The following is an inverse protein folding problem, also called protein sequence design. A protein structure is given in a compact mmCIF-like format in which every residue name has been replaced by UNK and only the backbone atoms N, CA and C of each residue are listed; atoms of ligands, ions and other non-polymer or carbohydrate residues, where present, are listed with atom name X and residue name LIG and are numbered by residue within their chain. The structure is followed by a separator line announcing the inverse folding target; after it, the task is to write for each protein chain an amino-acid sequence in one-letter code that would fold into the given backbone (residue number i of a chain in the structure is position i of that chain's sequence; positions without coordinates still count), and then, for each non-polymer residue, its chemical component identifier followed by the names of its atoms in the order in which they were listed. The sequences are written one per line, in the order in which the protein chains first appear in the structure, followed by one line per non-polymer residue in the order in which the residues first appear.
data_IF_136724514550
#
_entry.id   IF_136724514550
#
_cell.length_a   1.000
_cell.length_b   1.000
_cell.length_c   1.000
_cell.angle_alpha   90.00
_cell.angle_beta   90.00
_cell.angle_gamma   90.00
#
_symmetry.space_group_name_H-M   'P 1'
#
loop_
_entity.id
_entity.type
_entity.pdbx_description
1 polymer ?
#
# COMPACT_ATOMS: atom_id res chain seq x y z
N UNK A 1 23.35 -42.92 85.02
CA UNK A 1 23.07 -41.49 84.62
C UNK A 1 22.48 -41.61 83.12
N UNK A 2 21.42 -41.65 82.74
CA UNK A 2 21.50 -41.63 80.94
C UNK A 2 20.73 -40.33 80.97
N UNK A 3 20.93 -39.25 80.18
CA UNK A 3 20.93 -37.93 79.51
C UNK A 3 20.23 -38.34 78.15
N UNK A 4 19.13 -37.85 78.42
CA UNK A 4 18.35 -37.73 76.97
C UNK A 4 18.27 -36.79 76.14
N UNK A 5 18.77 -36.37 75.05
CA UNK A 5 18.56 -35.61 74.02
C UNK A 5 17.35 -35.57 73.27
N UNK A 6 16.53 -34.81 73.27
CA UNK A 6 15.22 -34.39 72.74
C UNK A 6 16.01 -33.55 70.66
N UNK A 7 15.47 -34.15 69.84
CA UNK A 7 15.80 -33.42 69.06
C UNK A 7 14.76 -32.96 68.28
N UNK A 8 14.65 -31.46 68.41
CA UNK A 8 13.23 -30.68 67.33
C UNK A 8 13.60 -30.77 66.35
N UNK A 9 12.69 -31.48 64.90
CA UNK A 9 12.88 -31.60 64.17
C UNK A 9 11.61 -29.89 63.15
N UNK A 10 12.74 -29.24 63.17
CA UNK A 10 11.87 -28.16 62.22
C UNK A 10 11.15 -28.38 61.08
N UNK A 11 10.43 -28.43 61.06
CA UNK A 11 9.68 -28.70 59.66
C UNK A 11 9.34 -26.94 58.71
N UNK A 12 9.96 -26.86 57.72
CA UNK A 12 10.28 -25.76 57.05
C UNK A 12 9.37 -25.84 55.83
N UNK A 13 8.29 -25.43 55.90
CA UNK A 13 6.94 -24.82 54.86
C UNK A 13 7.36 -24.06 54.32
N UNK A 14 8.11 -24.45 53.05
CA UNK A 14 8.69 -24.03 51.88
C UNK A 14 6.78 -23.20 51.23
N UNK A 15 6.56 -21.81 51.57
CA UNK A 15 5.68 -21.97 50.54
C UNK A 15 5.95 -21.39 49.10
N UNK A 16 5.88 -22.28 48.31
CA UNK A 16 5.94 -21.86 46.46
C UNK A 16 4.84 -20.87 46.88
N UNK A 17 5.43 -19.50 46.38
CA UNK A 17 4.29 -18.58 46.24
C UNK A 17 4.55 -18.58 44.38
N UNK A 18 2.99 -18.80 44.03
CA UNK A 18 2.69 -19.21 42.77
C UNK A 18 2.95 -17.57 41.90
N UNK A 19 4.05 -17.29 41.45
CA UNK A 19 4.11 -16.01 40.37
C UNK A 19 3.28 -16.25 39.26
N UNK A 20 2.17 -15.24 39.05
CA UNK A 20 0.70 -15.20 38.18
C UNK A 20 1.87 -15.36 36.99
N UNK A 21 1.68 -16.10 36.01
CA UNK A 21 2.34 -16.26 34.74
C UNK A 21 1.49 -15.02 34.18
N UNK A 22 1.97 -14.23 34.21
CA UNK A 22 1.34 -12.89 32.81
C UNK A 22 1.46 -13.54 31.71
N UNK A 23 0.28 -13.78 31.23
CA UNK A 23 0.45 -14.44 29.86
C UNK A 23 0.95 -13.36 28.99
N UNK A 24 2.39 -13.14 29.01
CA UNK A 24 3.12 -12.33 28.07
C UNK A 24 2.31 -12.60 26.92
N UNK A 25 1.46 -12.09 25.98
CA UNK A 25 0.93 -12.46 24.00
C UNK A 25 2.99 -11.45 24.02
N UNK A 26 4.07 -12.21 24.18
CA UNK A 26 5.30 -12.04 23.34
C UNK A 26 5.08 -12.75 22.48
N UNK A 27 5.22 -12.31 21.56
CA UNK A 27 5.57 -12.91 20.15
C UNK A 27 4.34 -12.70 19.27
N UNK A 28 3.45 -11.65 19.22
CA UNK A 28 2.64 -11.71 18.11
C UNK A 28 2.96 -9.98 17.38
N UNK A 29 3.13 -9.86 16.30
CA UNK A 29 3.24 -9.24 15.33
C UNK A 29 2.36 -8.69 14.56
N UNK A 30 2.04 -7.42 13.60
CA UNK A 30 1.58 -6.68 12.59
C UNK A 30 1.98 -6.12 11.77
N UNK A 31 1.66 -6.60 10.11
CA UNK A 31 1.96 -6.46 9.43
C UNK A 31 1.14 -5.75 7.89
N UNK A 32 1.06 -5.12 6.97
CA UNK A 32 0.24 -4.81 6.04
C UNK A 32 1.46 -5.32 4.87
N UNK A 33 0.95 -5.78 4.46
CA UNK A 33 1.65 -6.19 2.52
C UNK A 33 1.92 -4.89 1.77
N UNK A 34 0.69 -4.54 1.47
CA UNK A 34 0.72 -3.09 1.05
C UNK A 34 1.30 -2.42 1.17
N UNK A 35 1.22 -1.57 2.68
CA UNK A 35 2.33 -0.53 3.19
C UNK A 35 3.90 -0.98 2.87
N UNK A 36 4.19 -2.46 3.20
CA UNK A 36 5.31 -2.39 3.07
C UNK A 36 5.97 -2.64 1.76
N UNK A 37 5.09 -3.17 1.06
CA UNK A 37 5.80 -3.32 -0.92
C UNK A 37 5.71 -1.75 -1.09
N UNK A 38 4.61 -0.95 -0.70
CA UNK A 38 4.53 1.09 -1.00
C UNK A 38 5.79 1.51 -0.59
N UNK A 39 6.11 1.49 0.76
CA UNK A 39 7.44 1.81 1.27
C UNK A 39 8.51 1.61 0.79
N UNK A 40 8.90 0.39 -0.21
CA UNK A 40 9.99 0.04 -0.51
C UNK A 40 10.86 0.57 -2.13
N UNK A 41 11.99 0.93 -1.64
CA UNK A 41 12.83 2.04 -2.09
C UNK A 41 12.72 1.52 -3.99
N UNK A 42 13.03 0.17 -3.48
CA UNK A 42 12.80 -0.96 -5.33
C UNK A 42 11.30 -0.69 -5.88
N UNK A 43 9.76 -0.41 -5.00
CA UNK A 43 9.20 0.59 -6.07
C UNK A 43 8.86 1.42 -6.37
N UNK A 44 9.68 2.57 -5.60
CA UNK A 44 9.79 4.12 -5.53
C UNK A 44 10.86 4.04 -6.93
N UNK A 45 11.66 3.43 -7.15
CA UNK A 45 12.94 3.07 -8.08
C UNK A 45 12.26 2.60 -9.55
N UNK A 46 11.59 1.92 -9.02
CA UNK A 46 10.63 1.31 -10.32
C UNK A 46 9.86 2.03 -10.69
N UNK A 47 8.96 2.90 -10.18
CA UNK A 47 7.79 3.45 -10.76
C UNK A 47 8.54 4.98 -11.24
N UNK A 48 9.42 5.67 -10.89
CA UNK A 48 10.28 6.61 -11.38
C UNK A 48 10.79 6.20 -12.65
N UNK A 49 11.62 5.35 -12.70
CA UNK A 49 11.72 4.63 -14.22
C UNK A 49 10.91 3.89 -15.09
N UNK A 50 9.75 3.21 -14.87
CA UNK A 50 8.84 3.36 -15.72
C UNK A 50 7.69 4.67 -16.04
N UNK A 51 7.85 5.99 -15.29
CA UNK A 51 7.47 7.09 -15.64
C UNK A 51 8.44 7.62 -16.63
N UNK A 52 9.71 7.44 -16.74
CA UNK A 52 10.66 7.81 -17.57
C UNK A 52 10.64 6.46 -18.88
N UNK A 53 10.40 5.05 -18.82
CA UNK A 53 10.70 4.20 -20.16
C UNK A 53 9.07 4.40 -21.02
N UNK A 54 8.16 5.03 -20.57
CA UNK A 54 6.56 5.40 -20.80
C UNK A 54 6.27 6.84 -20.98
N UNK A 55 7.02 7.31 -21.18
CA UNK A 55 6.92 9.23 -21.25
C UNK A 55 6.21 9.12 -22.28
N UNK A 56 6.39 8.50 -23.66
CA UNK A 56 5.92 8.53 -24.89
C UNK A 56 4.18 8.47 -24.69
N UNK A 57 4.25 7.36 -23.92
CA UNK A 57 2.92 6.85 -23.71
C UNK A 57 2.03 7.62 -22.74
N UNK A 58 2.28 8.27 -21.92
CA UNK A 58 1.82 9.33 -21.47
C UNK A 58 1.78 10.52 -22.05
N UNK A 59 2.26 10.80 -23.00
CA UNK A 59 2.44 12.41 -23.48
C UNK A 59 0.81 11.83 -24.40
N UNK A 60 1.17 10.96 -25.28
CA UNK A 60 -0.18 10.30 -25.88
C UNK A 60 -1.52 10.27 -25.42
N UNK A 61 -1.67 9.91 -24.37
CA UNK A 61 -2.54 9.75 -22.66
C UNK A 61 -2.85 11.03 -22.63
N UNK A 62 -2.11 12.35 -22.60
CA UNK A 62 -2.67 13.44 -22.28
C UNK A 62 -3.48 13.95 -23.59
N UNK A 63 -3.02 13.43 -24.85
CA UNK A 63 -3.76 14.18 -25.92
C UNK A 63 -4.93 13.37 -25.95
N UNK A 64 -5.07 12.29 -26.12
CA UNK A 64 -5.83 11.44 -25.83
C UNK A 64 -7.19 12.01 -24.72
N UNK A 65 -6.99 12.28 -23.60
CA UNK A 65 -7.34 13.23 -22.85
C UNK A 65 -8.65 14.57 -23.30
N UNK A 66 -7.76 15.34 -23.61
CA UNK A 66 -7.59 15.89 -24.52
C UNK A 66 -8.81 16.52 -25.53
N UNK A 67 -8.60 15.12 -26.27
CA UNK A 67 -9.41 14.80 -27.16
C UNK A 67 -10.73 14.47 -26.94
N UNK A 68 -10.92 13.79 -25.86
CA UNK A 68 -12.71 13.49 -25.24
C UNK A 68 -12.57 14.66 -24.80
N UNK A 69 -12.16 15.32 -23.89
CA UNK A 69 -12.39 16.88 -23.55
C UNK A 69 -13.36 17.80 -24.89
N UNK A 70 -12.52 17.44 -25.26
CA UNK A 70 -12.76 18.91 -27.22
C UNK A 70 -14.02 17.86 -27.13
N UNK A 71 -14.64 17.15 -27.33
CA UNK A 71 -15.41 15.97 -27.52
C UNK A 71 -16.93 16.29 -27.32
N UNK A 72 -16.43 16.51 -25.56
CA UNK A 72 -17.69 16.88 -25.20
C UNK A 72 -18.13 18.63 -24.58
N UNK A 73 -16.82 18.91 -25.16
CA UNK A 73 -16.66 20.78 -24.81
C UNK A 73 -17.99 21.39 -26.12
N UNK A 74 -18.03 20.37 -27.10
CA UNK A 74 -19.20 20.53 -28.19
C UNK A 74 -20.49 20.64 -27.81
N UNK A 75 -20.65 20.00 -26.78
CA UNK A 75 -22.02 19.83 -26.32
C UNK A 75 -22.32 20.87 -24.35
N UNK A 76 -21.19 21.62 -24.32
CA UNK A 76 -21.32 22.47 -22.97
C UNK A 76 -21.95 23.83 -23.72
N UNK A 77 -23.14 23.67 -23.32
CA UNK A 77 -24.38 25.23 -24.28
C UNK A 77 -24.43 26.09 -23.29
N UNK A 78 -23.92 26.14 -22.09
CA UNK A 78 -23.75 26.95 -21.11
C UNK A 78 -21.97 27.88 -20.82
N UNK A 79 -21.12 27.11 -21.14
CA UNK A 79 -19.49 27.26 -21.16
C UNK A 79 -19.30 27.12 -19.37
N UNK A 80 -19.67 26.31 -18.63
CA UNK A 80 -19.81 26.02 -17.40
C UNK A 80 -18.65 25.14 -17.14
N UNK A 81 -18.02 24.46 -18.12
CA UNK A 81 -17.31 23.21 -18.11
C UNK A 81 -17.59 22.36 -17.71
N UNK A 82 -19.04 22.13 -17.27
CA UNK A 82 -19.35 21.02 -16.62
C UNK A 82 -20.48 20.34 -17.78
N UNK A 83 -21.21 19.17 -17.96
CA UNK A 83 -21.91 18.43 -18.63
C UNK A 83 -23.31 17.96 -17.44
N UNK A 84 -23.94 19.13 -18.06
CA UNK A 84 -25.68 18.62 -17.51
C UNK A 84 -26.29 17.87 -17.59
N UNK A 85 -27.24 17.32 -17.65
CA UNK A 85 -28.22 16.50 -17.73
C UNK A 85 -28.84 16.53 -18.97
N UNK A 86 -29.16 17.96 -19.84
CA UNK A 86 -29.70 17.91 -20.88
C UNK A 86 -28.36 17.94 -21.87
N UNK A 87 -27.30 18.33 -21.96
CA UNK A 87 -25.88 18.36 -22.54
C UNK A 87 -25.57 16.81 -22.23
N UNK A 88 -25.39 15.76 -21.44
CA UNK A 88 -25.31 14.24 -21.38
C UNK A 88 -26.20 13.86 -22.89
N UNK A 89 -27.99 14.06 -22.45
CA UNK A 89 -28.44 13.63 -23.21
C UNK A 89 -28.46 13.76 -25.00
N UNK A 90 -28.21 15.39 -25.03
CA UNK A 90 -27.93 15.65 -26.58
C UNK A 90 -26.48 14.83 -26.83
N UNK A 91 -25.50 14.63 -26.03
CA UNK A 91 -24.04 13.98 -26.44
C UNK A 91 -24.18 12.51 -26.71
N UNK A 92 -25.15 11.46 -25.68
CA UNK A 92 -26.15 10.44 -26.13
C UNK A 92 -26.76 10.12 -27.54
N UNK A 93 -27.38 11.75 -27.49
CA UNK A 93 -28.14 11.26 -29.16
C UNK A 93 -27.48 11.45 -30.43
N UNK A 94 -25.76 11.78 -30.26
CA UNK A 94 -25.15 11.53 -31.38
C UNK A 94 -24.37 10.14 -31.81
N UNK A 95 -24.92 9.70 -32.65
CA UNK A 95 -24.44 8.36 -32.78
C UNK A 95 -22.88 8.41 -33.02
N UNK A 96 -22.24 9.74 -33.92
CA UNK A 96 -21.21 10.06 -34.20
C UNK A 96 -20.09 10.03 -33.22
N UNK A 97 -20.72 10.64 -31.95
CA UNK A 97 -19.88 11.18 -31.09
C UNK A 97 -19.77 10.30 -30.03
N UNK A 98 -20.57 9.19 -29.98
CA UNK A 98 -20.51 7.96 -28.89
C UNK A 98 -19.55 7.37 -29.90
N UNK A 99 -19.34 7.16 -31.44
CA UNK A 99 -18.42 5.87 -31.98
C UNK A 99 -16.79 6.58 -31.38
N UNK A 100 -16.94 8.12 -31.83
CA UNK A 100 -15.70 8.53 -31.49
C UNK A 100 -14.71 8.43 -29.96
N UNK A 101 -15.92 8.38 -29.05
CA UNK A 101 -15.42 8.37 -27.57
C UNK A 101 -14.86 6.58 -27.42
N UNK A 102 -15.91 5.74 -27.79
CA UNK A 102 -15.75 4.08 -27.84
C UNK A 102 -14.13 4.26 -28.48
N UNK A 103 -13.84 4.98 -29.80
CA UNK A 103 -12.53 4.67 -30.06
C UNK A 103 -11.98 5.26 -29.50
N UNK A 104 -11.76 6.49 -28.95
CA UNK A 104 -10.85 7.11 -28.02
C UNK A 104 -10.91 6.15 -26.41
N UNK A 105 -11.65 5.61 -26.29
CA UNK A 105 -11.50 4.65 -24.99
C UNK A 105 -10.98 3.35 -24.95
N UNK A 106 -10.83 2.84 -26.55
CA UNK A 106 -10.19 1.35 -26.58
C UNK A 106 -8.75 2.40 -26.97
N UNK A 107 -8.45 3.38 -27.06
CA UNK A 107 -7.30 4.12 -28.06
C UNK A 107 -6.35 4.25 -26.56
N UNK A 108 -7.30 4.75 -25.54
CA UNK A 108 -6.53 4.74 -23.82
C UNK A 108 -6.68 3.93 -23.35
N UNK A 109 -7.62 2.31 -22.91
CA UNK A 109 -7.05 1.49 -22.81
C UNK A 109 -5.83 0.79 -23.21
N UNK A 110 -5.60 0.79 -24.89
CA UNK A 110 -4.38 0.34 -24.92
C UNK A 110 -3.21 0.91 -25.14
N UNK A 111 -2.79 2.13 -24.61
CA UNK A 111 -1.89 2.97 -24.38
C UNK A 111 -1.35 2.83 -22.69
N UNK A 112 -2.47 2.55 -22.06
CA UNK A 112 -2.37 2.67 -20.88
C UNK A 112 -1.82 1.42 -20.34
N UNK A 113 -2.51 -0.12 -20.84
CA UNK A 113 -2.04 -1.09 -20.89
C UNK A 113 -0.86 -1.71 -20.32
N UNK A 114 0.26 -1.08 -21.36
CA UNK A 114 1.84 -2.05 -20.83
C UNK A 114 2.01 -1.19 -19.59
N UNK A 115 1.98 0.36 -19.24
CA UNK A 115 1.98 0.77 -17.93
C UNK A 115 1.74 0.57 -16.59
N UNK A 116 0.58 -0.27 -16.91
CA UNK A 116 -0.33 -0.91 -15.55
C UNK A 116 0.66 -2.32 -15.55
N UNK A 117 0.46 -2.77 -16.67
CA UNK A 117 1.40 -4.38 -16.71
C UNK A 117 2.75 -3.87 -16.20
N UNK A 118 3.41 -2.65 -16.35
CA UNK A 118 4.54 -3.07 -15.64
C UNK A 118 4.86 -2.61 -14.25
N UNK A 119 4.01 -2.02 -13.96
CA UNK A 119 3.44 -1.30 -12.31
C UNK A 119 3.28 -2.78 -11.68
N UNK A 120 2.30 -3.75 -11.95
CA UNK A 120 1.71 -4.78 -11.13
C UNK A 120 3.52 -5.94 -11.10
N UNK A 121 3.76 -6.34 -12.44
CA UNK A 121 5.08 -6.40 -12.63
C UNK A 121 6.14 -6.47 -11.59
N UNK A 122 6.53 -5.14 -11.39
CA UNK A 122 7.27 -4.52 -9.98
C UNK A 122 7.18 -4.80 -8.87
N UNK A 123 5.48 -4.97 -8.88
CA UNK A 123 4.85 -5.43 -6.93
C UNK A 123 5.30 -6.33 -7.26
N UNK A 124 4.94 -7.26 -8.29
CA UNK A 124 4.66 -8.89 -8.07
C UNK A 124 6.08 -9.42 -7.62
N UNK A 125 7.61 -8.79 -8.32
CA UNK A 125 8.95 -9.15 -8.07
C UNK A 125 9.07 -8.27 -6.21
N UNK A 126 8.64 -7.61 -5.96
CA UNK A 126 8.40 -7.03 -4.50
C UNK A 126 8.04 -8.33 -3.63
N UNK A 127 6.92 -8.23 -3.90
CA UNK A 127 5.80 -9.65 -3.04
C UNK A 127 6.50 -11.01 -3.07
N UNK A 128 7.13 -11.25 -4.27
CA UNK A 128 7.66 -12.68 -4.21
C UNK A 128 8.82 -12.75 -3.30
N UNK A 129 9.38 -11.51 -2.79
CA UNK A 129 10.69 -11.37 -1.27
C UNK A 129 9.89 -11.30 -0.37
N UNK A 130 8.16 -10.64 -0.19
CA UNK A 130 7.90 -10.29 1.42
C UNK A 130 7.81 -11.35 2.04
N UNK A 131 7.43 -12.54 1.83
CA UNK A 131 7.40 -14.15 2.74
C UNK A 131 8.78 -14.05 3.37
N UNK A 132 9.64 -13.89 2.06
CA UNK A 132 11.45 -14.15 3.23
C UNK A 132 12.08 -13.31 4.34
N UNK A 133 11.34 -11.64 3.79
CA UNK A 133 11.11 -10.52 4.68
C UNK A 133 10.82 -10.82 6.13
N UNK A 134 9.37 -11.14 5.65
CA UNK A 134 9.05 -11.75 6.94
C UNK A 134 9.45 -12.39 8.01
N UNK A 135 9.49 -14.16 6.80
CA UNK A 135 10.53 -14.67 8.15
C UNK A 135 11.55 -14.54 9.19
N UNK A 136 12.85 -13.26 8.43
CA UNK A 136 13.95 -13.05 8.87
C UNK A 136 13.61 -12.05 9.83
N UNK A 137 12.43 -11.29 10.25
CA UNK A 137 12.09 -10.12 10.97
C UNK A 137 10.99 -11.30 12.41
N UNK A 138 10.35 -11.65 11.93
CA UNK A 138 10.32 -12.88 12.64
C UNK A 138 10.76 -13.51 13.73
N UNK A 139 12.06 -14.13 13.23
CA UNK A 139 13.37 -15.03 13.69
C UNK A 139 13.88 -14.02 14.31
N UNK A 140 14.27 -12.62 13.85
CA UNK A 140 15.13 -11.35 14.78
C UNK A 140 14.18 -10.76 15.90
N UNK A 141 12.64 -10.76 15.52
CA UNK A 141 11.67 -10.50 17.11
C UNK A 141 11.08 -11.50 18.31
N UNK A 142 11.84 -12.95 17.77
CA UNK A 142 11.26 -13.93 18.82
C UNK A 142 9.50 -14.09 18.44
N UNK A 143 8.90 -13.26 17.11
CA UNK A 143 7.76 -13.16 16.75
C UNK A 143 6.73 -14.79 16.58
N UNK A 144 5.83 -15.03 17.13
CA UNK A 144 5.49 -16.93 16.95
C UNK A 144 3.93 -16.40 15.72
N UNK A 145 3.50 -15.24 15.74
CA UNK A 145 2.18 -15.22 15.07
C UNK A 145 2.32 -13.31 14.31
N UNK A 146 2.26 -14.04 13.26
CA UNK A 146 1.55 -12.63 12.62
C UNK A 146 0.10 -12.43 11.79
N UNK A 147 -0.28 -11.06 12.26
CA UNK A 147 -1.57 -10.62 11.72
C UNK A 147 -1.68 -9.67 10.52
N UNK A 148 -2.38 -10.13 10.01
CA UNK A 148 -2.64 -8.57 9.49
C UNK A 148 -3.81 -7.68 9.74
N UNK A 149 -3.52 -5.99 9.53
CA UNK A 149 -4.08 -5.31 10.40
C UNK A 149 -6.04 -5.28 10.32
N UNK A 150 -6.47 -5.67 9.12
CA UNK A 150 -8.04 -5.90 9.47
C UNK A 150 -8.36 -6.95 9.81
N UNK A 151 -7.50 -7.92 10.86
CA UNK A 151 -7.44 -9.07 11.99
C UNK A 151 -7.61 -8.16 13.47
N UNK A 152 -7.48 -6.91 13.21
CA UNK A 152 -6.93 -6.33 14.08
C UNK A 152 -7.51 -4.95 14.70
N UNK A 153 -8.44 -5.22 16.19
CA UNK A 153 -8.94 -3.83 16.37
C UNK A 153 -8.44 -3.06 16.94
N UNK A 154 -7.01 -3.07 17.64
CA UNK A 154 -6.03 -2.63 18.15
C UNK A 154 -4.31 -2.83 18.17
N UNK A 155 -3.97 -2.31 18.31
CA UNK A 155 -2.31 -2.74 17.88
C UNK A 155 -1.53 -1.51 19.09
N UNK A 156 -0.44 -1.79 19.42
CA UNK A 156 0.64 -0.61 19.91
C UNK A 156 1.43 -0.77 18.73
N UNK A 157 1.98 0.49 18.60
CA UNK A 157 3.12 0.63 17.33
C UNK A 157 4.20 -0.46 17.61
N UNK A 158 4.57 -0.57 19.04
CA UNK A 158 5.70 -1.71 18.89
C UNK A 158 5.71 -3.10 18.81
N UNK A 159 4.07 -3.66 18.53
CA UNK A 159 3.53 -4.53 17.56
C UNK A 159 3.41 -4.89 16.17
N UNK A 160 3.88 -3.37 15.43
CA UNK A 160 3.74 -3.02 14.26
C UNK A 160 5.38 -3.29 13.73
N UNK A 161 5.25 -4.59 12.54
CA UNK A 161 6.86 -4.77 12.04
C UNK A 161 6.55 -4.56 10.34
N UNK A 162 5.60 -3.55 10.16
CA UNK A 162 5.88 -3.13 8.55
C UNK A 162 7.01 -2.44 8.31
N UNK A 163 7.77 -1.92 8.99
CA UNK A 163 8.67 -0.81 8.96
C UNK A 163 10.37 -1.60 8.86
N UNK A 164 10.40 -2.58 9.84
CA UNK A 164 11.53 -3.74 10.06
C UNK A 164 11.24 -4.77 8.09
N UNK A 165 9.92 -5.02 8.12
CA UNK A 165 10.14 -5.47 6.74
C UNK A 165 10.21 -4.46 5.53
N UNK A 166 10.20 -3.05 5.57
CA UNK A 166 10.51 -2.37 4.42
C UNK A 166 11.86 -2.34 4.36
N UNK A 167 12.68 -2.34 5.51
CA UNK A 167 13.97 -2.43 5.72
C UNK A 167 14.16 -3.73 5.16
N UNK A 168 14.09 -4.95 5.67
CA UNK A 168 14.68 -6.02 4.97
C UNK A 168 14.25 -6.19 3.65
N UNK A 169 13.21 -5.93 2.80
CA UNK A 169 12.95 -5.72 1.58
C UNK A 169 14.11 -5.03 0.75
N UNK A 170 14.40 -3.66 1.71
CA UNK A 170 15.05 -3.43 0.87
C UNK A 170 16.23 -3.90 0.76
N UNK A 171 17.05 -4.66 1.65
CA UNK A 171 18.37 -5.35 1.48
C UNK A 171 18.05 -6.86 0.49
N UNK A 172 16.71 -7.34 0.48
CA UNK A 172 16.73 -8.55 -0.16
C UNK A 172 16.10 -8.18 -1.97
N UNK A 173 15.60 -6.83 -2.17
CA UNK A 173 15.26 -6.48 -3.34
C UNK A 173 15.73 -5.16 -3.69
N UNK A 174 17.00 -4.85 -3.91
CA UNK A 174 17.27 -3.26 -4.02
C UNK A 174 17.14 -2.90 -5.67
N UNK A 175 16.40 -3.65 -6.25
CA UNK A 175 15.98 -3.43 -7.71
C UNK A 175 14.86 -4.25 -8.27
N UNK A 176 13.95 -3.36 -8.99
CA UNK A 176 13.29 -4.69 -9.98
C UNK A 176 12.81 -4.24 -11.62
N UNK A 177 12.55 -4.87 -12.45
CA UNK A 177 12.46 -4.68 -13.68
C UNK A 177 11.31 -3.55 -13.70
N UNK A 178 11.39 -2.69 -14.69
CA UNK A 178 9.92 -1.65 -15.01
C UNK A 178 9.57 -2.17 -16.03
N UNK A 179 9.63 -3.05 -16.72
CA UNK A 179 9.22 -3.72 -18.10
C UNK A 179 8.89 -5.25 -17.82
N UNK A 180 7.39 -5.36 -17.88
CA UNK A 180 7.12 -6.54 -17.55
C UNK A 180 7.40 -7.82 -18.96
N UNK A 181 7.59 -8.94 -19.21
CA UNK A 181 8.43 -9.94 -20.16
C UNK A 181 7.54 -9.71 -21.21
N UNK A 182 7.83 -10.27 -22.91
CA UNK A 182 6.83 -10.59 -23.21
C UNK A 182 5.58 -11.59 -22.93
N UNK A 183 4.86 -11.66 -23.16
CA UNK A 183 3.59 -12.68 -23.12
C UNK A 183 3.61 -13.05 -21.26
N UNK A 184 4.32 -12.25 -20.31
CA UNK A 184 4.01 -12.41 -19.19
C UNK A 184 2.36 -11.84 -18.87
N UNK A 185 1.66 -12.63 -17.74
CA UNK A 185 0.31 -12.03 -17.04
C UNK A 185 0.49 -12.04 -15.54
N UNK A 186 0.16 -11.38 -15.38
CA UNK A 186 -0.31 -10.91 -13.82
C UNK A 186 -0.87 -12.15 -13.12
N UNK A 187 -0.78 -12.04 -12.14
CA UNK A 187 -1.02 -13.13 -11.12
C UNK A 187 -2.68 -12.74 -10.49
N UNK A 188 -3.60 -13.21 -10.33
CA UNK A 188 -4.60 -12.22 -9.31
C UNK A 188 -4.30 -11.79 -8.63
N UNK A 189 -3.77 -11.95 -7.15
CA UNK A 189 -3.25 -11.75 -6.32
C UNK A 189 -2.36 -10.78 -6.50
N UNK A 190 -1.72 -10.74 -7.46
CA UNK A 190 -0.48 -9.21 -8.30
C UNK A 190 -1.83 -8.09 -8.24
N UNK A 191 -2.19 -8.45 -9.10
CA UNK A 191 -3.48 -7.65 -9.67
C UNK A 191 -4.31 -6.92 -8.13
N UNK A 192 -4.88 -7.55 -7.33
CA UNK A 192 -5.32 -7.45 -6.15
C UNK A 192 -4.38 -6.29 -5.32
N UNK A 193 -3.49 -6.77 -4.97
CA UNK A 193 -2.03 -6.34 -4.19
C UNK A 193 -2.00 -4.34 -4.97
N UNK A 194 -1.93 -4.93 -6.31
CA UNK A 194 -1.54 -3.34 -7.06
C UNK A 194 -2.68 -2.77 -6.66
N UNK A 195 -4.37 -2.75 -6.54
CA UNK A 195 -5.07 -1.85 -6.21
C UNK A 195 -5.02 -1.39 -5.03
N UNK A 196 -4.58 -2.48 -3.84
CA UNK A 196 -4.58 -1.84 -2.53
C UNK A 196 -2.90 -0.76 -2.40
N UNK A 197 -2.29 -0.86 -3.24
CA UNK A 197 -0.78 -0.13 -3.54
C UNK A 197 -1.27 1.35 -4.02
N UNK A 198 -2.18 0.93 -4.72
CA UNK A 198 -2.52 2.20 -5.90
C UNK A 198 -3.58 3.06 -4.92
N UNK A 199 -4.09 2.69 -4.61
CA UNK A 199 -5.15 3.43 -3.26
C UNK A 199 -4.59 4.04 -2.06
N UNK A 200 -3.45 3.06 -1.57
CA UNK A 200 -2.39 4.13 -0.80
C UNK A 200 -1.62 5.01 -1.12
N UNK A 201 -1.10 4.87 -2.12
CA UNK A 201 -0.05 6.10 -2.92
C UNK A 201 -1.21 7.30 -3.25
N UNK A 202 -2.40 7.02 -3.32
CA UNK A 202 -3.27 7.88 -4.09
C UNK A 202 -4.03 9.26 -2.61
N UNK A 203 -4.37 8.03 -1.70
CA UNK A 203 -4.57 8.92 -0.42
C UNK A 203 -3.31 9.47 0.30
N UNK A 204 -1.89 8.83 0.19
CA UNK A 204 -1.21 9.43 0.85
C UNK A 204 -0.52 11.08 -0.12
N UNK A 205 -1.07 11.23 -1.68
CA UNK A 205 -0.55 12.11 -2.22
C UNK A 205 -1.95 13.23 -2.03
N UNK A 206 -3.24 13.29 -1.54
CA UNK A 206 -3.69 14.13 -0.98
C UNK A 206 -3.81 14.43 -0.02
N UNK A 207 -3.27 13.72 0.64
CA UNK A 207 -3.13 13.76 2.51
C UNK A 207 -1.82 15.01 2.41
N UNK A 208 -0.91 14.83 1.39
CA UNK A 208 0.20 15.77 1.32
C UNK A 208 -0.17 17.02 0.89
N UNK A 209 -0.96 16.69 -0.33
CA UNK A 209 -1.54 17.73 -0.96
C UNK A 209 -2.39 18.94 -0.05
N UNK A 210 -3.28 18.61 0.72
CA UNK A 210 -4.21 18.85 2.18
C UNK A 210 -3.45 19.54 2.87
N UNK A 211 -1.99 19.20 3.74
CA UNK A 211 -1.25 20.23 4.41
C UNK A 211 -0.49 20.78 3.74
N UNK A 212 -0.18 20.86 1.93
CA UNK A 212 0.11 22.03 1.65
C UNK A 212 -0.60 23.76 1.07
N UNK A 213 -1.46 23.07 1.20
CA UNK A 213 -2.94 23.97 1.45
C UNK A 213 -3.42 24.59 2.32
N UNK A 214 -3.01 24.13 3.39
CA UNK A 214 -3.34 24.53 4.66
C UNK A 214 -2.64 25.89 5.23
N UNK A 215 -3.29 26.91 5.06
CA UNK A 215 -2.28 28.44 5.60
C UNK A 215 -1.45 28.33 6.61
N UNK A 216 -0.43 28.72 6.55
CA UNK A 216 0.37 28.84 7.92
C UNK A 216 -0.13 29.61 9.21
N UNK A 217 -0.82 28.77 10.28
CA UNK A 217 -1.32 29.26 11.21
C UNK A 217 -0.42 30.42 11.60
N UNK A 218 -0.81 31.59 11.61
CA UNK A 218 0.14 32.80 12.36
C UNK A 218 0.17 32.65 13.80
N UNK A 219 1.70 32.72 14.39
CA UNK A 219 1.67 32.47 15.42
C UNK A 219 0.92 33.41 16.31
N UNK A 220 -0.20 33.22 17.31
CA UNK A 220 -0.53 33.72 18.25
C UNK A 220 0.04 34.35 19.11
N UNK A 221 0.04 35.75 18.96
CA UNK A 221 1.13 37.04 19.12
C UNK A 221 -0.03 36.84 21.28
N UNK A 222 0.47 36.34 22.13
CA UNK A 222 -0.03 36.08 23.59
C UNK A 222 0.07 38.04 24.25
N UNK A 223 -0.99 38.02 24.56
CA UNK A 223 -0.69 39.41 24.89
C UNK A 223 -0.84 39.39 26.42
#
# INVERSE_FOLDING_TARGET
MRTHLLSITALALTAFGAVPAAAQVNGVGVTDPAIAIAGSQALQAAYTQIGTTYQAQRTQLEQLQGQRDALLRQFDTDGDGQMNEAEQQAAQANATVIQQMQALDQTIQQTQAPIQLARIYAIEQIAMQYGNAVQQVVAANNVSLILSPGSVVYAADAVDLTDEIIARLNTLVPTVSASAPAGWQPQRQSVTLFQEVQQLLLSAAVQQQQQQAAPAQAPVQGR
#
